data_IF_466919593836
#
_entry.id   IF_466919593836
#
_cell.length_a   1.000
_cell.length_b   1.000
_cell.length_c   1.000
_cell.angle_alpha   90.00
_cell.angle_beta   90.00
_cell.angle_gamma   90.00
#
_symmetry.space_group_name_H-M   'P 1'
#
loop_
_entity.id
_entity.type
_entity.pdbx_description
1 polymer ?
#
# COMPACT_ATOMS: atom_id res chain seq x y z
N UNK A 1 33.28 -12.52 16.02
CA UNK A 1 33.05 -11.25 15.92
C UNK A 1 31.94 -11.84 14.94
N UNK A 2 32.03 -12.73 13.71
CA UNK A 2 31.61 -12.70 12.57
C UNK A 2 29.90 -14.03 12.91
N UNK A 3 30.80 -15.08 13.57
CA UNK A 3 29.84 -15.51 13.96
C UNK A 3 29.00 -15.33 15.37
N UNK A 4 28.97 -14.09 16.09
CA UNK A 4 28.61 -13.45 17.11
C UNK A 4 27.24 -12.72 16.32
N UNK A 5 27.90 -12.34 15.31
CA UNK A 5 26.98 -11.25 14.61
C UNK A 5 25.61 -11.99 13.98
N UNK A 6 26.61 -13.40 13.63
CA UNK A 6 25.06 -14.17 12.17
C UNK A 6 24.38 -14.85 13.86
N UNK A 7 25.03 -15.13 14.99
CA UNK A 7 24.10 -15.69 15.91
C UNK A 7 22.97 -14.31 16.01
N UNK A 8 23.18 -13.62 16.30
CA UNK A 8 22.16 -12.42 16.70
C UNK A 8 21.52 -11.59 15.41
N UNK A 9 21.72 -12.26 14.61
CA UNK A 9 21.06 -11.72 13.37
C UNK A 9 19.83 -12.75 13.29
N UNK A 10 20.03 -14.24 13.28
CA UNK A 10 19.74 -14.97 13.59
C UNK A 10 18.72 -15.64 14.59
N UNK A 11 18.55 -15.04 15.67
CA UNK A 11 17.85 -14.76 16.70
C UNK A 11 16.59 -13.61 16.33
N UNK A 12 17.44 -12.49 16.32
CA UNK A 12 16.09 -11.45 15.73
C UNK A 12 15.23 -11.84 14.42
N UNK A 13 15.99 -12.55 13.37
CA UNK A 13 15.15 -13.00 12.51
C UNK A 13 13.58 -14.03 13.09
N UNK A 14 14.25 -14.80 13.87
CA UNK A 14 13.27 -15.93 14.56
C UNK A 14 12.28 -15.10 15.23
N UNK A 15 12.58 -14.10 15.96
CA UNK A 15 12.16 -13.15 17.01
C UNK A 15 11.03 -12.48 15.68
N UNK A 16 11.51 -11.59 15.21
CA UNK A 16 10.44 -11.20 14.01
C UNK A 16 9.34 -12.38 13.40
N UNK A 17 9.65 -13.29 12.65
CA UNK A 17 8.66 -14.71 12.33
C UNK A 17 8.03 -14.66 13.33
N UNK A 18 7.96 -15.02 14.51
CA UNK A 18 7.32 -15.41 15.88
C UNK A 18 6.58 -14.32 15.84
N UNK A 19 6.76 -12.99 15.84
CA UNK A 19 5.23 -12.13 16.22
C UNK A 19 4.28 -11.86 14.73
N UNK A 20 5.14 -12.18 13.81
CA UNK A 20 4.36 -12.04 12.27
C UNK A 20 3.46 -13.44 12.88
N UNK A 21 4.03 -14.47 12.71
CA UNK A 21 2.55 -15.80 13.31
C UNK A 21 1.96 -15.29 14.53
N UNK A 22 2.25 -14.83 15.61
CA UNK A 22 1.24 -14.19 16.67
C UNK A 22 0.71 -13.15 15.79
N UNK A 23 0.26 -12.30 15.19
CA UNK A 23 -0.46 -11.28 14.70
C UNK A 23 -0.98 -11.86 13.53
N UNK A 24 -0.95 -13.10 13.18
CA UNK A 24 -1.68 -14.02 11.87
C UNK A 24 -3.03 -14.61 13.10
N UNK A 25 -2.12 -15.57 14.08
CA UNK A 25 -3.05 -15.79 14.91
C UNK A 25 -4.07 -14.94 15.58
N UNK A 26 -3.82 -13.61 16.48
CA UNK A 26 -4.40 -12.95 16.91
C UNK A 26 -5.39 -12.12 15.72
N UNK A 27 -5.04 -11.72 14.96
CA UNK A 27 -6.09 -11.66 13.45
C UNK A 27 -6.94 -12.34 13.39
N UNK A 28 -6.88 -13.74 13.12
CA UNK A 28 -7.92 -14.42 12.60
C UNK A 28 -8.96 -14.97 13.74
N UNK A 29 -8.32 -14.96 15.29
CA UNK A 29 -8.79 -14.96 15.97
C UNK A 29 -9.57 -13.66 16.98
N UNK A 30 -9.81 -12.60 15.73
CA UNK A 30 -10.58 -11.35 16.48
C UNK A 30 -11.93 -11.54 15.63
N UNK A 31 -12.12 -11.89 14.83
CA UNK A 31 -12.96 -11.90 13.36
C UNK A 31 -13.57 -13.44 13.69
N UNK A 32 -15.00 -13.48 13.59
CA UNK A 32 -15.27 -14.93 12.93
C UNK A 32 -15.67 -14.79 11.67
N UNK A 33 -14.52 -14.56 10.42
CA UNK A 33 -15.10 -14.69 9.34
C UNK A 33 -14.19 -15.36 8.69
N UNK A 34 -13.31 -16.31 9.43
CA UNK A 34 -12.38 -17.19 8.94
C UNK A 34 -11.08 -17.11 8.56
N UNK A 35 -10.49 -15.86 8.25
CA UNK A 35 -9.10 -15.27 7.60
C UNK A 35 -8.80 -13.72 8.95
N UNK A 36 -7.38 -13.80 9.17
CA UNK A 36 -6.94 -12.58 9.54
C UNK A 36 -7.07 -11.21 8.81
N UNK A 37 -8.06 -11.00 7.60
CA UNK A 37 -8.29 -9.70 6.98
C UNK A 37 -9.12 -9.16 6.96
N UNK A 38 -9.48 -7.96 6.69
CA UNK A 38 -10.63 -7.27 6.29
C UNK A 38 -10.33 -6.45 5.00
N UNK A 39 -11.75 -5.90 4.49
CA UNK A 39 -11.65 -5.09 3.43
C UNK A 39 -12.65 -4.18 3.23
N UNK A 40 -12.59 -2.92 3.08
CA UNK A 40 -13.91 -2.21 3.20
C UNK A 40 -14.95 -2.71 2.41
N UNK A 41 -16.22 -2.29 2.77
CA UNK A 41 -17.29 -2.01 1.89
C UNK A 41 -16.89 -0.76 0.96
N UNK A 42 -17.48 -0.77 -0.01
CA UNK A 42 -17.22 -0.21 -1.78
C UNK A 42 -15.58 0.35 -1.96
N UNK A 43 -15.04 -0.69 -1.41
CA UNK A 43 -13.37 -1.11 -1.18
C UNK A 43 -12.52 0.19 -1.15
N UNK A 44 -11.13 0.05 -1.23
CA UNK A 44 -9.66 0.59 -0.36
C UNK A 44 -9.96 2.39 -0.73
N UNK A 45 -10.70 2.58 -1.81
CA UNK A 45 -11.03 4.34 -2.06
C UNK A 45 -12.02 4.98 -0.77
N UNK A 46 -12.22 4.08 0.63
CA UNK A 46 -12.60 4.60 1.39
C UNK A 46 -11.85 4.88 2.27
N UNK A 47 -10.76 4.63 2.05
CA UNK A 47 -9.59 5.04 3.21
C UNK A 47 -9.07 6.13 3.06
N UNK A 48 -8.87 6.91 2.20
CA UNK A 48 -8.28 7.84 1.60
C UNK A 48 -9.72 9.34 1.87
N UNK A 49 -10.49 9.01 1.40
CA UNK A 49 -11.77 9.55 1.60
C UNK A 49 -12.01 9.87 3.51
N UNK A 50 -11.95 8.77 3.98
CA UNK A 50 -12.05 8.40 5.33
C UNK A 50 -10.92 9.56 6.01
N UNK A 51 -9.47 9.24 5.78
CA UNK A 51 -8.62 10.46 5.81
C UNK A 51 -8.80 11.98 5.56
N UNK A 52 -8.79 12.19 4.33
CA UNK A 52 -9.44 13.28 3.57
C UNK A 52 -10.63 14.06 4.87
N UNK A 53 -11.71 13.43 4.85
CA UNK A 53 -12.45 13.56 6.00
C UNK A 53 -11.97 13.92 7.41
N UNK A 54 -11.34 13.40 7.73
CA UNK A 54 -10.52 13.35 9.64
C UNK A 54 -9.78 14.75 9.45
N UNK A 55 -9.09 14.73 8.96
CA UNK A 55 -7.85 16.05 8.56
C UNK A 55 -8.84 17.18 8.48
N UNK A 56 -9.73 17.44 7.25
CA UNK A 56 -10.79 18.63 6.94
C UNK A 56 -11.86 18.96 8.46
N UNK A 57 -11.74 17.77 10.09
CA UNK A 57 -12.47 18.27 10.72
C UNK A 57 -10.81 18.74 11.72
N UNK A 58 -10.17 19.00 11.34
CA UNK A 58 -8.96 19.85 11.62
C UNK A 58 -8.56 20.79 11.10
N UNK A 59 -9.40 21.76 10.40
CA UNK A 59 -9.06 22.34 9.41
C UNK A 59 -8.28 21.95 8.18
N UNK A 60 -8.03 21.15 8.09
CA UNK A 60 -7.65 20.89 6.70
C UNK A 60 -8.34 20.94 5.09
N UNK A 61 -7.74 21.40 3.94
CA UNK A 61 -8.63 21.38 3.02
C UNK A 61 -7.96 20.59 1.66
N UNK A 62 -8.80 19.51 0.87
CA UNK A 62 -8.35 18.99 -0.04
C UNK A 62 -8.80 19.42 -1.17
N UNK A 63 -7.56 19.46 -2.34
CA UNK A 63 -7.85 19.97 -3.54
C UNK A 63 -7.65 19.07 -5.00
N UNK A 64 -8.83 18.70 -5.31
CA UNK A 64 -8.98 17.74 -6.67
C UNK A 64 -8.70 18.57 -7.48
N UNK A 65 -8.25 17.78 -8.62
CA UNK A 65 -8.04 18.69 -10.17
C UNK A 65 -7.35 19.62 -10.32
N UNK A 66 -6.24 19.28 -9.36
CA UNK A 66 -5.41 21.01 -9.42
C UNK A 66 -3.98 20.52 -10.13
N UNK A 67 -3.64 20.87 -11.57
CA UNK A 67 -3.16 21.05 -12.58
C UNK A 67 -1.76 21.45 -11.96
N UNK A 68 -0.43 20.87 -12.99
CA UNK A 68 0.72 21.40 -12.61
C UNK A 68 1.61 21.67 -11.19
N UNK A 69 1.09 20.70 -10.28
CA UNK A 69 1.39 21.16 -8.82
C UNK A 69 3.19 21.06 -8.92
N UNK A 70 3.75 22.07 -8.54
CA UNK A 70 5.31 21.76 -8.92
C UNK A 70 5.67 22.44 -7.41
N UNK A 71 6.60 21.66 -6.72
CA UNK A 71 7.43 22.11 -6.00
C UNK A 71 8.14 22.89 -5.83
N UNK A 72 8.41 24.28 -4.90
CA UNK A 72 9.23 25.14 -5.15
C UNK A 72 10.17 25.19 -3.76
N UNK A 73 11.74 25.23 -4.59
CA UNK A 73 12.56 25.34 -3.50
C UNK A 73 13.69 27.02 -3.58
N UNK A 74 13.85 27.17 -2.48
CA UNK A 74 15.09 27.98 -1.93
C UNK A 74 16.50 27.50 -1.60
N UNK A 75 17.68 27.66 -1.90
CA UNK A 75 18.84 27.26 -0.93
C UNK A 75 18.53 25.91 -1.18
N UNK A 76 18.21 24.97 -2.27
CA UNK A 76 18.17 23.85 -1.73
C UNK A 76 16.90 23.11 -1.19
N UNK A 77 16.15 23.63 -0.76
CA UNK A 77 15.05 23.37 0.62
C UNK A 77 13.62 24.19 0.02
N UNK A 78 12.58 23.00 0.35
CA UNK A 78 11.29 23.11 -0.20
C UNK A 78 10.47 24.47 0.55
N UNK A 79 9.79 25.77 -0.10
CA UNK A 79 9.09 26.40 0.89
C UNK A 79 7.71 26.58 0.23
N UNK A 80 7.52 25.95 -0.77
CA UNK A 80 5.98 26.06 -1.17
C UNK A 80 5.52 25.23 -2.23
N UNK A 81 4.79 24.82 -2.74
CA UNK A 81 3.84 25.11 -4.02
C UNK A 81 3.05 25.48 -4.39
N UNK A 82 3.25 25.64 -5.98
CA UNK A 82 3.15 26.46 -7.11
C UNK A 82 1.76 25.84 -7.81
N UNK A 83 0.55 25.90 -8.17
CA UNK A 83 -0.03 25.61 -9.15
C UNK A 83 -1.15 26.61 -9.71
N UNK A 84 -1.28 26.47 -10.92
CA UNK A 84 -2.01 27.65 -11.95
C UNK A 84 -1.22 29.46 -11.41
N UNK A 85 -0.03 29.15 -11.10
CA UNK A 85 0.11 30.49 -10.97
C UNK A 85 0.51 31.17 -9.51
N UNK A 86 -0.17 30.24 -8.55
CA UNK A 86 -0.29 30.82 -7.08
C UNK A 86 0.62 29.44 -6.49
N UNK A 87 1.01 30.39 -4.85
CA UNK A 87 2.29 29.59 -4.89
C UNK A 87 1.61 29.56 -2.87
N UNK A 88 1.20 28.24 -2.73
CA UNK A 88 1.05 28.38 -1.09
C UNK A 88 2.21 27.84 -0.25
N UNK A 89 2.75 28.58 0.59
CA UNK A 89 4.14 28.23 0.98
C UNK A 89 3.63 27.00 2.18
N UNK A 90 5.13 26.36 2.47
CA UNK A 90 4.82 25.75 3.70
C UNK A 90 6.72 25.24 4.08
N UNK A 91 6.57 24.55 5.36
CA UNK A 91 8.25 24.57 5.77
C UNK A 91 8.07 22.93 5.26
N UNK A 92 7.52 21.79 4.89
CA UNK A 92 7.87 20.56 4.38
C UNK A 92 6.77 20.30 3.50
N UNK A 93 7.13 19.76 2.45
CA UNK A 93 6.10 18.74 1.79
C UNK A 93 6.11 17.40 1.85
N UNK A 94 5.39 16.79 1.81
CA UNK A 94 4.92 15.61 1.71
C UNK A 94 4.24 15.05 0.16
N UNK A 95 5.00 13.93 -0.63
CA UNK A 95 4.11 13.87 -1.90
C UNK A 95 4.79 12.42 -2.13
N UNK A 96 3.87 11.93 -3.00
CA UNK A 96 4.11 10.29 -3.62
C UNK A 96 5.72 10.59 -4.34
N UNK A 97 6.08 9.72 -5.06
CA UNK A 97 7.66 9.51 -6.15
C UNK A 97 7.23 10.67 -7.71
N UNK A 98 5.65 10.39 -8.12
CA UNK A 98 5.73 11.38 -9.50
C UNK A 98 5.78 12.68 -9.44
N UNK A 99 5.10 13.39 -7.96
CA UNK A 99 5.91 15.06 -8.28
C UNK A 99 7.24 14.88 -7.68
N UNK A 100 8.04 14.42 -7.46
CA UNK A 100 9.77 14.81 -7.75
C UNK A 100 10.49 13.38 -8.02
N UNK A 101 10.40 12.89 -9.31
CA UNK A 101 11.24 12.25 -10.51
C UNK A 101 12.57 12.05 -10.24
N UNK A 102 13.20 13.41 -9.96
CA UNK A 102 14.41 13.58 -9.75
C UNK A 102 15.19 13.17 -8.19
N UNK A 103 14.06 12.92 -7.01
CA UNK A 103 14.49 12.22 -5.79
C UNK A 103 14.58 10.90 -5.38
N UNK A 104 13.85 10.63 -6.50
CA UNK A 104 13.49 9.09 -6.30
C UNK A 104 14.13 7.88 -7.15
N UNK A 105 14.64 6.69 -7.04
CA UNK A 105 15.24 5.86 -7.57
C UNK A 105 14.28 4.40 -8.12
N UNK A 106 14.28 4.01 -9.25
CA UNK A 106 13.07 2.58 -9.37
C UNK A 106 13.89 1.73 -8.71
N UNK A 107 13.22 0.70 -8.04
CA UNK A 107 13.51 -0.44 -7.88
C UNK A 107 12.69 -1.37 -7.82
N UNK A 108 12.08 -1.42 -8.92
CA UNK A 108 11.56 -2.77 -9.06
C UNK A 108 10.32 -2.53 -10.15
N UNK A 109 9.24 -3.54 -10.70
CA UNK A 109 8.46 -3.68 -11.24
C UNK A 109 7.30 -4.67 -11.02
N UNK A 110 6.15 -3.89 -10.55
CA UNK A 110 4.82 -4.85 -10.35
C UNK A 110 4.26 -5.31 -11.40
N UNK A 111 4.03 -6.88 -11.56
CA UNK A 111 3.03 -7.38 -12.83
C UNK A 111 1.56 -7.16 -12.24
N UNK A 112 0.58 -6.40 -12.35
CA UNK A 112 -0.90 -7.20 -11.74
C UNK A 112 -2.17 -7.34 -13.30
N UNK A 113 -3.07 -8.46 -12.80
CA UNK A 113 -3.91 -8.69 -13.17
C UNK A 113 -5.19 -8.19 -13.04
N UNK A 114 -6.00 -7.87 -13.36
CA UNK A 114 -7.51 -7.37 -12.99
C UNK A 114 -8.31 -7.86 -13.67
N UNK A 115 -9.27 -9.21 -12.92
CA UNK A 115 -10.30 -10.35 -13.90
C UNK A 115 -11.34 -10.22 -12.79
N UNK A 116 -12.35 -9.94 -14.20
CA UNK A 116 -13.55 -9.76 -13.67
C UNK A 116 -14.50 -11.41 -14.24
N UNK A 117 -15.09 -11.84 -13.08
CA UNK A 117 -15.75 -13.37 -13.25
C UNK A 117 -16.56 -13.35 -12.54
N UNK A 118 -17.84 -14.54 -13.32
CA UNK A 118 -19.35 -14.41 -13.29
C UNK A 118 -19.32 -15.75 -11.97
N UNK A 119 -18.53 -16.03 -11.27
CA UNK A 119 -18.34 -17.11 -10.16
C UNK A 119 -17.27 -17.03 -9.24
N UNK A 120 -17.38 -17.89 -8.15
CA UNK A 120 -16.48 -17.79 -6.73
C UNK A 120 -15.61 -18.72 -7.84
N UNK A 121 -13.97 -18.31 -6.76
CA UNK A 121 -12.89 -18.99 -7.10
C UNK A 121 -13.05 -20.56 -7.02
N UNK A 122 -12.54 -21.87 -7.95
CA UNK A 122 -12.97 -22.69 -7.91
C UNK A 122 -11.93 -23.41 -6.43
N UNK A 123 -12.54 -24.51 -5.74
CA UNK A 123 -12.08 -24.43 -4.36
C UNK A 123 -11.70 -23.59 -3.19
N UNK A 124 -13.00 -22.90 -3.10
CA UNK A 124 -12.85 -21.85 -2.14
C UNK A 124 -14.07 -22.03 -1.59
N UNK A 125 -15.07 -22.93 -1.35
CA UNK A 125 -16.33 -23.02 -0.87
C UNK A 125 -16.87 -21.96 -0.99
N UNK A 126 -17.05 -21.82 -2.82
CA UNK A 126 -17.82 -20.38 -2.57
C UNK A 126 -18.12 -19.00 -2.32
N UNK A 127 -16.87 -19.20 -1.67
CA UNK A 127 -16.39 -17.75 -1.09
C UNK A 127 -16.64 -16.52 -1.61
N UNK A 128 -17.10 -15.64 -0.88
CA UNK A 128 -17.11 -13.99 -1.45
C UNK A 128 -16.18 -13.13 -1.92
N UNK A 129 -15.04 -13.39 -0.70
CA UNK A 129 -13.55 -12.76 -0.86
C UNK A 129 -12.60 -14.08 -0.32
N UNK A 130 -11.10 -13.86 -0.70
CA UNK A 130 -10.81 -14.73 -0.95
C UNK A 130 -9.37 -14.25 -0.54
N UNK A 131 -7.89 -14.69 -0.13
CA UNK A 131 -6.62 -14.11 -0.02
C UNK A 131 -5.69 -15.44 -0.21
N UNK A 132 -5.13 -16.01 -1.61
CA UNK A 132 -3.95 -16.78 -1.93
C UNK A 132 -3.12 -16.28 -2.30
N UNK A 133 -1.47 -17.10 -1.39
CA UNK A 133 -0.79 -16.79 -1.48
C UNK A 133 -0.08 -17.84 -2.68
N UNK A 134 0.63 -17.97 -3.46
CA UNK A 134 1.97 -18.67 -4.22
C UNK A 134 3.15 -18.45 -3.94
N UNK A 135 3.72 -18.89 -3.08
CA UNK A 135 5.06 -18.95 -2.78
C UNK A 135 5.94 -18.99 -3.62
N UNK A 136 6.67 -18.24 -4.26
CA UNK A 136 7.67 -18.26 -5.21
C UNK A 136 8.69 -19.43 -5.50
N UNK A 137 8.80 -20.54 -4.39
CA UNK A 137 9.59 -21.73 -4.57
C UNK A 137 8.30 -22.36 -4.77
N UNK A 138 7.48 -22.40 -5.45
CA UNK A 138 6.21 -23.23 -5.70
C UNK A 138 6.37 -23.24 -7.43
N UNK A 139 6.54 -21.96 -7.90
CA UNK A 139 6.75 -21.29 -8.91
C UNK A 139 7.75 -21.35 -10.12
N UNK A 140 8.90 -21.68 -9.00
CA UNK A 140 10.19 -21.33 -9.60
C UNK A 140 10.95 -19.47 -9.97
N UNK A 141 10.15 -19.00 -9.07
CA UNK A 141 10.15 -17.71 -8.75
C UNK A 141 11.18 -16.84 -7.72
N UNK A 142 11.68 -16.07 -8.22
CA UNK A 142 12.73 -14.85 -6.74
C UNK A 142 11.43 -14.18 -6.24
N UNK A 143 10.11 -13.95 -6.31
CA UNK A 143 9.17 -13.10 -5.71
C UNK A 143 7.78 -13.98 -5.62
N UNK A 144 7.01 -14.31 -4.43
CA UNK A 144 5.99 -14.46 -4.36
C UNK A 144 5.00 -14.10 -4.96
N UNK A 145 3.71 -14.79 -5.61
CA UNK A 145 2.75 -14.12 -6.31
C UNK A 145 1.46 -14.33 -5.18
N UNK A 146 0.28 -13.07 -5.22
CA UNK A 146 -0.57 -13.30 -4.48
C UNK A 146 -1.92 -12.83 -5.33
N UNK A 147 -2.55 -13.26 -4.55
CA UNK A 147 -4.34 -13.35 -5.58
C UNK A 147 -5.15 -12.85 -4.75
N UNK A 148 -5.72 -11.78 -4.76
CA UNK A 148 -6.61 -11.31 -3.81
C UNK A 148 -7.97 -11.46 -4.62
N UNK A 149 -8.75 -11.85 -4.10
CA UNK A 149 -10.32 -11.58 -4.68
C UNK A 149 -11.29 -11.28 -3.85
N UNK A 150 -12.42 -10.17 -4.44
CA UNK A 150 -13.29 -9.37 -3.94
C UNK A 150 -14.82 -9.93 -4.93
N UNK A 151 -15.57 -9.01 -4.28
CA UNK A 151 -17.06 -9.43 -4.94
C UNK A 151 -18.18 -8.57 -4.82
N UNK A 152 -19.13 -8.60 -5.28
CA UNK A 152 -20.56 -8.07 -4.97
C UNK A 152 -20.97 -7.76 -3.10
N UNK A 153 -20.14 -8.89 -2.47
CA UNK A 153 -20.79 -8.90 -0.98
C UNK A 153 -19.67 -7.87 -0.73
N UNK A 154 -18.99 -6.80 -1.08
CA UNK A 154 -18.00 -5.51 -0.75
C UNK A 154 -18.13 -4.56 -1.65
N UNK A 155 -19.93 -4.79 -2.08
CA UNK A 155 -20.66 -3.47 -3.24
C UNK A 155 -19.04 -2.74 -4.01
N UNK A 156 -18.10 -3.98 -4.59
CA UNK A 156 -17.11 -3.41 -5.66
C UNK A 156 -17.53 -4.01 -6.65
N UNK A 157 -18.57 -4.39 -6.98
CA UNK A 157 -18.89 -5.24 -8.68
C UNK A 157 -20.61 -5.46 -8.22
N UNK A 158 -21.45 -5.05 -9.52
CA UNK A 158 -22.76 -5.70 -9.47
C UNK A 158 -23.27 -6.91 -8.88
N UNK A 159 -23.88 -7.48 -8.46
CA UNK A 159 -24.40 -8.64 -7.75
C UNK A 159 -24.21 -9.67 -8.92
N UNK A 160 -23.46 -10.82 -8.49
CA UNK A 160 -23.11 -12.37 -8.94
C UNK A 160 -21.65 -11.85 -10.03
N UNK A 161 -20.77 -10.83 -9.80
CA UNK A 161 -19.86 -10.62 -10.21
C UNK A 161 -18.68 -10.48 -8.90
N UNK A 162 -17.06 -11.22 -9.38
CA UNK A 162 -15.87 -11.06 -8.62
C UNK A 162 -15.26 -10.61 -9.42
N UNK A 163 -14.25 -9.83 -8.59
CA UNK A 163 -13.27 -9.00 -9.06
C UNK A 163 -12.15 -9.97 -8.15
N UNK A 164 -11.05 -10.61 -8.96
CA UNK A 164 -9.60 -11.09 -8.44
C UNK A 164 -8.46 -10.41 -8.61
N UNK A 165 -7.64 -10.09 -8.12
CA UNK A 165 -6.28 -9.12 -8.50
C UNK A 165 -5.08 -10.05 -8.51
N UNK A 166 -4.43 -10.41 -9.21
CA UNK A 166 -2.84 -11.27 -9.69
C UNK A 166 -2.14 -10.44 -9.19
N UNK A 167 -1.11 -10.53 -8.44
CA UNK A 167 0.04 -9.86 -8.74
C UNK A 167 1.20 -10.18 -8.39
N UNK A 168 2.73 -10.23 -8.84
CA UNK A 168 4.00 -10.50 -8.40
C UNK A 168 4.50 -9.46 -8.66
N UNK A 169 5.85 -9.11 -8.42
CA UNK A 169 7.49 -8.43 -8.54
C UNK A 169 7.51 -8.80 -9.84
N UNK A 170 7.80 -8.20 -11.13
CA UNK A 170 7.60 -8.81 -12.09
C UNK A 170 9.47 -8.91 -12.17
N UNK A 171 9.44 -9.71 -12.79
CA UNK A 171 10.72 -10.42 -13.78
C UNK A 171 11.38 -10.51 -14.94
N UNK A 172 10.04 -10.14 -15.32
CA UNK A 172 10.21 -9.73 -17.07
C UNK A 172 9.28 -8.56 -17.33
N UNK A 173 8.92 -8.45 -18.56
CA UNK A 173 8.07 -7.27 -19.03
C UNK A 173 6.69 -7.93 -19.76
N UNK A 174 6.53 -9.24 -19.43
CA UNK A 174 5.33 -9.80 -19.78
C UNK A 174 4.77 -10.35 -18.78
N UNK A 175 3.83 -9.62 -18.06
CA UNK A 175 3.09 -9.83 -17.49
C UNK A 175 1.89 -11.21 -17.57
N UNK A 176 1.07 -11.54 -18.47
CA UNK A 176 0.39 -12.46 -19.08
C UNK A 176 1.18 -13.69 -18.62
N UNK A 177 2.20 -13.77 -19.14
CA UNK A 177 3.38 -14.60 -18.88
C UNK A 177 3.68 -15.19 -17.21
N UNK A 178 4.25 -13.98 -16.46
CA UNK A 178 4.39 -14.14 -14.99
C UNK A 178 3.21 -14.61 -14.55
N UNK A 179 1.85 -13.78 -14.60
CA UNK A 179 0.60 -14.10 -14.26
C UNK A 179 -0.22 -15.42 -14.06
N UNK A 180 0.29 -15.98 -15.09
CA UNK A 180 -0.43 -17.05 -15.55
C UNK A 180 -0.34 -18.37 -14.63
N UNK A 181 0.26 -18.97 -13.47
CA UNK A 181 0.02 -19.53 -12.98
C UNK A 181 -0.95 -19.20 -11.98
N UNK A 182 -1.22 -17.74 -11.48
CA UNK A 182 -2.57 -17.34 -10.02
C UNK A 182 -3.50 -17.41 -11.23
N UNK A 183 -3.60 -16.71 -12.90
CA UNK A 183 -4.65 -16.41 -13.45
C UNK A 183 -5.40 -17.85 -13.71
N UNK A 184 -4.55 -18.57 -14.12
CA UNK A 184 -4.94 -20.26 -13.86
C UNK A 184 -6.14 -20.96 -12.99
N UNK A 185 -6.09 -20.46 -11.27
CA UNK A 185 -6.75 -21.05 -10.55
C UNK A 185 -8.37 -20.24 -10.37
N UNK A 186 -7.98 -18.85 -11.12
CA UNK A 186 -9.68 -18.43 -11.06
C UNK A 186 -10.76 -18.99 -12.53
N UNK A 187 -10.36 -19.98 -13.00
CA UNK A 187 -11.43 -20.55 -13.83
C UNK A 187 -11.87 -19.67 -15.00
N UNK A 188 -13.13 -19.93 -15.33
CA UNK A 188 -13.68 -18.95 -16.96
C UNK A 188 -13.54 -17.19 -16.52
N UNK A 189 -12.69 -16.59 -17.14
CA UNK A 189 -12.71 -15.15 -17.08
C UNK A 189 -13.68 -14.69 -17.58
N UNK A 190 -14.60 -13.58 -17.14
CA UNK A 190 -15.02 -13.07 -18.62
C UNK A 190 -14.43 -11.81 -19.19
N UNK A 191 -13.30 -10.80 -18.25
CA UNK A 191 -12.74 -10.04 -18.92
C UNK A 191 -11.23 -9.74 -17.91
N UNK A 192 -10.01 -9.75 -18.32
CA UNK A 192 -8.95 -9.34 -17.99
C UNK A 192 -7.99 -8.13 -18.16
N UNK A 193 -7.48 -7.22 -17.52
CA UNK A 193 -6.71 -6.54 -17.74
C UNK A 193 -4.84 -6.59 -16.86
N UNK A 194 -4.46 -6.61 -18.15
CA UNK A 194 -2.78 -6.71 -17.45
C UNK A 194 -2.87 -5.44 -17.43
N UNK A 195 -1.97 -4.63 -16.27
CA UNK A 195 -0.47 -3.73 -15.70
C UNK A 195 0.26 -4.18 -15.60
N UNK A 196 1.32 -3.12 -15.84
CA UNK A 196 2.67 -2.66 -14.78
C UNK A 196 2.48 -1.67 -14.46
N UNK A 197 3.42 -1.44 -13.49
CA UNK A 197 3.64 -0.40 -12.39
C UNK A 197 5.50 -0.24 -11.93
N UNK A 198 5.85 0.86 -12.10
CA UNK A 198 6.91 0.88 -11.80
C UNK A 198 7.07 1.57 -10.00
N UNK A 199 8.15 0.68 -9.38
CA UNK A 199 7.91 0.85 -7.80
C UNK A 199 9.31 1.74 -7.89
N UNK A 200 9.15 3.10 -7.06
CA UNK A 200 10.06 4.03 -6.90
C UNK A 200 10.82 3.76 -4.78
N UNK A 201 11.51 4.25 -4.57
CA UNK A 201 12.05 4.72 -2.89
C UNK A 201 12.74 6.18 -2.95
N UNK A 202 12.21 7.04 -2.29
CA UNK A 202 12.98 7.93 -1.69
C UNK A 202 15.03 7.91 -2.16
N UNK A 203 15.42 8.70 -2.66
CA UNK A 203 17.05 9.27 -2.27
C UNK A 203 17.38 9.92 -1.73
N UNK A 204 16.09 11.14 -1.68
CA UNK A 204 16.70 12.65 -0.97
C UNK A 204 16.95 12.34 0.71
N UNK A 205 17.95 13.34 0.87
CA UNK A 205 17.97 13.50 2.67
C UNK A 205 16.94 14.72 2.79
N UNK A 206 15.83 13.98 3.46
CA UNK A 206 14.66 14.82 3.80
C UNK A 206 14.62 15.81 4.91
N UNK A 207 16.01 16.08 5.62
CA UNK A 207 16.60 16.88 6.81
C UNK A 207 17.07 18.28 5.55
N UNK A 208 17.94 17.60 4.67
CA UNK A 208 18.33 18.76 3.30
C UNK A 208 17.41 19.43 2.95
N UNK A 209 16.47 18.78 2.54
CA UNK A 209 15.60 19.41 1.31
C UNK A 209 14.16 19.39 1.86
N UNK A 210 13.78 18.97 3.01
CA UNK A 210 12.04 19.33 3.39
C UNK A 210 11.17 18.74 2.78
N UNK A 211 11.64 17.40 2.13
CA UNK A 211 10.45 16.85 1.37
C UNK A 211 10.51 15.50 1.69
N UNK A 212 9.20 14.85 1.60
CA UNK A 212 9.02 13.40 2.65
C UNK A 212 8.59 12.65 1.82
N UNK A 213 9.11 11.93 1.20
CA UNK A 213 8.68 11.45 -0.42
C UNK A 213 7.74 9.80 -0.20
N UNK A 214 6.91 9.22 -0.25
CA UNK A 214 6.47 7.78 0.15
C UNK A 214 7.31 7.21 -0.76
N UNK A 215 7.48 5.72 -0.10
CA UNK A 215 7.50 4.43 -1.44
C UNK A 215 6.37 3.90 -2.45
N UNK A 216 6.93 3.49 -3.77
CA UNK A 216 5.48 2.92 -3.87
C UNK A 216 4.85 1.95 -3.29
N UNK A 217 3.38 1.29 -3.58
CA UNK A 217 3.09 0.29 -3.15
C UNK A 217 3.50 -1.08 -3.66
N UNK A 218 3.78 -2.11 -3.05
CA UNK A 218 4.54 -3.30 -3.38
C UNK A 218 3.44 -4.30 -3.91
N UNK A 219 3.98 -5.62 -4.26
CA UNK A 219 3.20 -6.56 -4.77
C UNK A 219 2.07 -7.24 -3.75
N UNK A 220 2.38 -6.95 -2.11
CA UNK A 220 1.47 -7.61 -1.32
C UNK A 220 0.39 -7.07 -1.51
N UNK A 221 -0.34 -8.11 -0.83
CA UNK A 221 -2.37 -7.56 -0.97
C UNK A 221 -2.68 -7.60 0.47
N UNK A 222 -1.69 -6.68 1.31
CA UNK A 222 -2.01 -6.02 2.69
C UNK A 222 -1.43 -4.89 3.02
N UNK A 223 -1.27 -4.22 4.11
CA UNK A 223 -1.03 -2.84 4.35
C UNK A 223 0.42 -2.95 5.05
N UNK A 224 0.95 -4.04 5.53
CA UNK A 224 1.77 -4.14 6.82
C UNK A 224 3.17 -2.92 6.22
N UNK A 225 3.32 -2.99 4.67
CA UNK A 225 4.86 -2.47 4.54
C UNK A 225 4.38 -0.98 3.96
N UNK A 226 3.05 -0.91 3.66
CA UNK A 226 2.71 0.75 3.53
C UNK A 226 2.63 1.08 5.03
N UNK A 227 1.97 0.60 5.77
CA UNK A 227 2.06 1.25 7.52
C UNK A 227 3.53 1.41 8.10
N UNK A 228 3.94 0.85 7.50
CA UNK A 228 5.95 0.90 8.32
C UNK A 228 6.47 2.49 7.43
N UNK A 229 5.76 2.29 6.13
CA UNK A 229 6.72 3.34 5.58
C UNK A 229 5.66 5.30 5.75
N UNK A 230 4.62 5.05 6.47
CA UNK A 230 3.07 5.95 6.89
C UNK A 230 4.57 5.87 8.43
N UNK A 231 4.29 5.11 9.02
CA UNK A 231 4.94 5.17 10.41
C UNK A 231 6.52 6.27 10.53
N UNK A 232 7.08 5.45 9.63
CA UNK A 232 8.78 5.77 9.57
C UNK A 232 9.06 7.36 8.98
N UNK A 233 7.80 8.24 8.08
CA UNK A 233 7.42 8.94 7.56
C UNK A 233 7.03 9.73 8.43
N UNK A 234 6.28 9.74 9.18
CA UNK A 234 6.08 10.58 10.68
C UNK A 234 6.66 10.83 11.52
N UNK A 235 7.54 9.79 11.59
CA UNK A 235 8.62 10.04 12.78
C UNK A 235 10.09 10.86 11.94
N UNK A 236 9.62 11.10 10.66
CA UNK A 236 11.19 11.81 10.03
C UNK A 236 10.63 13.32 10.25
N UNK A 237 8.96 13.31 9.97
CA UNK A 237 8.72 14.73 9.91
C UNK A 237 8.82 15.01 11.08
N UNK A 238 8.01 14.58 12.40
CA UNK A 238 7.55 15.08 13.67
C UNK A 238 9.17 15.09 14.42
N UNK A 239 10.30 14.01 14.30
CA UNK A 239 10.98 14.20 15.11
C UNK A 239 10.16 12.66 16.19
N UNK A 240 8.88 12.37 16.29
CA UNK A 240 8.64 11.71 17.29
C UNK A 240 8.36 10.20 17.49
N UNK A 241 8.35 9.34 17.80
CA UNK A 241 7.61 7.81 18.22
C UNK A 241 5.87 8.17 18.00
N UNK A 242 5.48 7.51 16.72
CA UNK A 242 3.74 7.60 16.74
C UNK A 242 3.45 6.80 18.00
N UNK A 243 2.50 7.57 18.90
CA UNK A 243 1.77 7.25 19.65
C UNK A 243 0.33 7.31 19.60
N UNK A 244 -0.09 6.23 19.15
CA UNK A 244 -1.95 5.83 18.59
C UNK A 244 -2.72 5.36 20.22
N UNK A 245 -1.79 5.79 21.50
CA UNK A 245 -3.20 5.91 22.61
C UNK A 245 -3.38 7.40 22.90
N UNK A 246 -3.18 8.18 22.33
CA UNK A 246 -3.74 10.07 22.84
C UNK A 246 -5.23 10.00 22.12
N UNK A 247 -5.77 10.18 23.23
CA UNK A 247 -7.17 11.00 22.57
C UNK A 247 -7.32 12.10 22.25
N UNK A 248 -7.85 12.31 20.80
CA UNK A 248 -8.02 13.04 19.64
C UNK A 248 -9.05 14.18 19.84
N UNK A 249 -10.09 13.44 21.34
CA UNK A 249 -11.50 14.24 21.32
C UNK A 249 -11.11 15.72 21.67
N UNK A 250 -9.72 15.71 22.45
CA UNK A 250 -9.67 17.05 23.13
C UNK A 250 -9.32 17.92 21.70
N UNK A 251 -8.50 17.37 20.61
CA UNK A 251 -7.97 18.14 19.74
C UNK A 251 -9.05 18.96 18.67
N UNK A 252 -10.69 18.39 18.55
CA UNK A 252 -11.31 18.96 17.98
C UNK A 252 -12.14 20.19 18.90
N UNK A 253 -11.74 20.31 19.97
CA UNK A 253 -12.19 21.37 20.93
C UNK A 253 -11.40 22.83 20.70
N UNK A 254 -10.86 23.31 19.27
CA UNK A 254 -10.53 24.39 18.86
C UNK A 254 -11.33 25.51 19.43
N UNK A 255 -11.11 26.27 20.35
CA UNK A 255 -11.75 27.17 21.21
C UNK A 255 -12.75 28.59 19.74
N UNK A 256 -14.46 28.28 20.19
CA UNK A 256 -15.03 29.53 19.70
C UNK A 256 -14.14 30.72 20.50
#
# INVERSE_FOLDING_TARGET
MEQEKLCKDNILKKKFEMLRQQLYAESLARFQGGSPYIYPLYGLGELPQAFARLSAVYGGTYMLSKPECKVEFENGKAFGVTSEGETAKCKKVVCDPSYLPDKVKKIGKVARAICIMSHPIPSTHDSHSVQVILPQKQLGRKSDMYLFCCSYSHNVAPKGKYIAFVLTEAETDNPQVELKAGTDLLGPIDEIFFDTYDRYEPTNQNDGDNCFISASYDATTHFETTVQDVIAMYSKITGKTLDLSVDLSAASAAEE
#
